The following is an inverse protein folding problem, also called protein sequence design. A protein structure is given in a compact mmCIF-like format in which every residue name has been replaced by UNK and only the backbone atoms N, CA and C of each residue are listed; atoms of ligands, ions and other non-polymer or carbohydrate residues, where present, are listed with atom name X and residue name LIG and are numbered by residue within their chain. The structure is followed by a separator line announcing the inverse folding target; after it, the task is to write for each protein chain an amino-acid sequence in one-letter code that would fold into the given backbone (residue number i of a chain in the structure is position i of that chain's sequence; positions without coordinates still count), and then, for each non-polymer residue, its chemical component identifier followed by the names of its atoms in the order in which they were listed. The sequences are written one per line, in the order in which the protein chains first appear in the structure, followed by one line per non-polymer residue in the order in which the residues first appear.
data_IF_112991516993
#
_entry.id   IF_112991516993
#
_cell.length_a   1.000
_cell.length_b   1.000
_cell.length_c   1.000
_cell.angle_alpha   90.00
_cell.angle_beta   90.00
_cell.angle_gamma   90.00
#
_symmetry.space_group_name_H-M   'P 1'
#
loop_
_entity.id
_entity.type
_entity.pdbx_description
1 polymer ?
#
# COMPACT_ATOMS: atom_id res chain seq x y z
N UNK A 1 -27.01 -70.64 -21.29
CA UNK A 1 -26.31 -69.68 -21.20
C UNK A 1 -27.04 -68.94 -20.07
N UNK A 2 -26.15 -67.75 -19.13
CA UNK A 2 -24.84 -68.24 -18.70
C UNK A 2 -25.54 -68.47 -16.84
N UNK A 3 -23.84 -68.78 -16.34
CA UNK A 3 -23.76 -68.51 -15.71
C UNK A 3 -24.46 -68.14 -14.55
N UNK A 4 -24.67 -68.47 -13.08
CA UNK A 4 -25.09 -67.49 -12.12
C UNK A 4 -23.53 -67.38 -11.23
N UNK A 5 -22.87 -66.31 -11.24
CA UNK A 5 -21.73 -66.04 -10.24
C UNK A 5 -22.29 -65.67 -8.70
N UNK A 6 -21.35 -66.20 -7.63
CA UNK A 6 -21.46 -66.22 -6.49
C UNK A 6 -20.22 -65.25 -6.61
N UNK A 7 -20.18 -64.23 -5.82
CA UNK A 7 -19.24 -63.35 -5.05
C UNK A 7 -19.85 -63.09 -3.48
N UNK A 8 -18.45 -63.75 -2.47
CA UNK A 8 -19.04 -63.08 -0.69
C UNK A 8 -18.63 -61.73 -0.71
N UNK A 9 -19.27 -61.65 0.86
CA UNK A 9 -18.62 -60.37 1.38
C UNK A 9 -17.57 -59.91 1.50
N UNK A 10 -17.09 -58.66 1.23
CA UNK A 10 -15.71 -57.61 2.49
C UNK A 10 -16.19 -57.15 3.35
N UNK A 11 -15.78 -57.91 4.36
CA UNK A 11 -15.06 -57.25 6.11
C UNK A 11 -14.72 -55.80 6.05
N UNK A 12 -15.20 -55.00 6.46
CA UNK A 12 -14.35 -54.14 7.05
C UNK A 12 -13.04 -53.74 7.60
N UNK A 13 -11.81 -53.33 7.45
CA UNK A 13 -10.93 -53.14 8.39
C UNK A 13 -10.52 -51.50 8.34
N UNK A 14 -10.59 -51.34 9.73
CA UNK A 14 -10.16 -49.83 10.30
C UNK A 14 -8.69 -50.45 10.47
N UNK A 15 -7.64 -49.67 9.88
CA UNK A 15 -6.45 -49.49 9.81
C UNK A 15 -6.20 -48.14 11.05
N UNK A 16 -6.05 -48.35 12.40
CA UNK A 16 -5.38 -47.22 13.55
C UNK A 16 -3.86 -47.06 13.11
N UNK A 17 -3.97 -45.79 13.44
CA UNK A 17 -2.60 -44.60 13.50
C UNK A 17 -1.54 -44.79 14.64
N UNK A 18 -0.74 -45.73 14.10
CA UNK A 18 0.26 -46.11 15.12
C UNK A 18 2.05 -46.52 14.35
N UNK A 19 2.94 -45.67 14.77
CA UNK A 19 4.43 -45.98 14.05
C UNK A 19 5.15 -46.62 13.23
N UNK A 20 5.32 -45.50 12.64
CA UNK A 20 7.11 -45.48 11.91
C UNK A 20 7.57 -44.19 12.54
N UNK A 21 8.68 -43.99 13.74
CA UNK A 21 9.27 -43.28 14.06
C UNK A 21 10.87 -43.94 13.21
N UNK A 22 11.29 -43.85 12.07
CA UNK A 22 12.78 -44.05 11.78
C UNK A 22 13.44 -42.95 11.78
N UNK A 23 15.07 -43.49 13.08
CA UNK A 23 16.06 -42.35 13.20
C UNK A 23 16.49 -42.41 11.67
N UNK A 24 16.55 -40.88 11.21
CA UNK A 24 18.15 -40.60 10.62
C UNK A 24 18.85 -39.68 11.56
N UNK A 25 20.00 -39.53 11.84
CA UNK A 25 20.86 -38.88 12.56
C UNK A 25 21.18 -37.41 11.59
N UNK A 26 20.96 -36.69 12.02
CA UNK A 26 21.78 -35.79 11.18
C UNK A 26 23.04 -35.51 11.68
N UNK A 27 23.95 -35.91 10.90
CA UNK A 27 25.02 -35.19 10.82
C UNK A 27 25.28 -33.84 10.32
N UNK A 28 25.46 -32.58 11.21
CA UNK A 28 26.41 -31.44 10.93
C UNK A 28 26.93 -31.59 9.91
N UNK A 29 27.39 -31.46 8.18
CA UNK A 29 28.49 -31.08 7.70
C UNK A 29 27.94 -29.56 7.55
N UNK A 30 28.82 -28.89 8.68
CA UNK A 30 29.33 -27.43 8.01
C UNK A 30 29.34 -27.51 6.62
N UNK A 31 28.61 -26.44 5.94
CA UNK A 31 28.71 -25.99 4.48
C UNK A 31 30.56 -25.61 4.19
N UNK A 32 31.39 -25.99 3.00
CA UNK A 32 32.52 -25.26 2.93
C UNK A 32 31.99 -24.16 2.93
N UNK A 33 33.26 -22.87 2.75
CA UNK A 33 33.52 -21.68 2.87
C UNK A 33 33.17 -21.16 1.13
N UNK A 34 32.53 -21.10 0.20
CA UNK A 34 31.22 -20.61 -0.62
C UNK A 34 32.28 -19.93 -1.43
N UNK A 35 33.76 -20.38 -2.68
CA UNK A 35 33.53 -20.16 -3.61
C UNK A 35 32.77 -19.22 -4.46
N UNK A 36 32.09 -18.55 -4.90
CA UNK A 36 31.46 -17.69 -5.22
C UNK A 36 31.55 -18.49 -6.65
N UNK A 37 30.72 -18.81 -7.30
CA UNK A 37 30.39 -19.34 -8.84
C UNK A 37 30.16 -18.11 -9.51
N UNK A 38 31.12 -18.31 -10.72
CA UNK A 38 31.38 -17.30 -11.73
C UNK A 38 29.74 -16.73 -12.40
N UNK A 39 28.87 -17.78 -11.83
CA UNK A 39 27.83 -17.57 -12.11
C UNK A 39 26.66 -16.87 -11.21
N UNK A 40 27.31 -16.93 -10.09
CA UNK A 40 26.74 -15.34 -8.89
C UNK A 40 27.40 -14.04 -9.21
N UNK A 41 28.53 -14.34 -8.98
CA UNK A 41 29.27 -13.25 -10.00
C UNK A 41 28.34 -12.42 -11.16
N UNK A 42 27.82 -13.06 -12.02
CA UNK A 42 27.00 -12.29 -12.88
C UNK A 42 25.57 -12.24 -12.47
N UNK A 43 25.20 -12.83 -12.04
CA UNK A 43 23.83 -12.48 -11.07
C UNK A 43 23.84 -11.15 -10.53
N UNK A 44 24.59 -11.04 -9.13
CA UNK A 44 24.75 -10.12 -8.47
C UNK A 44 25.38 -8.21 -9.38
N UNK A 45 26.82 -8.74 -10.11
CA UNK A 45 26.65 -7.78 -11.54
C UNK A 45 25.12 -7.51 -12.09
N UNK A 46 24.49 -8.21 -12.18
CA UNK A 46 23.29 -7.48 -13.23
C UNK A 46 22.14 -7.12 -12.26
N UNK A 47 22.19 -7.59 -11.08
CA UNK A 47 21.14 -7.07 -10.09
C UNK A 47 21.70 -5.38 -9.17
N UNK A 48 22.81 -5.28 -9.44
CA UNK A 48 23.64 -3.94 -9.38
C UNK A 48 22.70 -2.62 -10.51
N UNK A 49 22.74 -3.50 -11.44
CA UNK A 49 22.71 -2.27 -12.82
C UNK A 49 21.65 -2.29 -12.84
N UNK A 50 20.54 -3.14 -12.27
CA UNK A 50 18.80 -3.57 -12.12
C UNK A 50 18.56 -2.17 -11.76
N UNK A 51 18.74 -2.46 -10.32
CA UNK A 51 18.39 -1.70 -9.14
C UNK A 51 19.23 0.52 -9.42
N UNK A 52 19.88 0.34 -10.42
CA UNK A 52 20.37 2.00 -10.47
C UNK A 52 19.60 2.17 -11.88
N UNK A 53 19.10 1.44 -13.09
CA UNK A 53 18.43 1.41 -14.11
C UNK A 53 19.44 1.90 -15.55
N UNK A 54 18.77 2.05 -16.69
CA UNK A 54 17.75 1.62 -16.94
C UNK A 54 17.36 0.18 -16.84
N UNK A 55 16.06 -0.85 -16.84
CA UNK A 55 15.78 -2.09 -17.20
C UNK A 55 14.59 -1.96 -17.60
N UNK A 56 13.72 -3.35 -17.84
CA UNK A 56 12.28 -3.30 -18.17
C UNK A 56 11.87 -3.52 -16.54
N UNK A 57 10.53 -3.09 -16.72
CA UNK A 57 9.86 -3.05 -15.20
C UNK A 57 9.21 -4.10 -15.01
N UNK A 58 9.48 -4.99 -15.85
CA UNK A 58 9.08 -6.80 -15.57
C UNK A 58 9.90 -8.12 -15.72
N UNK A 59 11.34 -7.48 -15.59
CA UNK A 59 12.45 -7.98 -15.89
C UNK A 59 12.48 -9.04 -14.11
N UNK A 60 12.87 -10.60 -14.59
CA UNK A 60 12.84 -11.72 -14.05
C UNK A 60 13.79 -11.40 -12.75
N UNK A 61 14.73 -11.07 -12.69
CA UNK A 61 15.36 -11.06 -11.04
C UNK A 61 15.43 -9.46 -10.61
N UNK A 62 14.73 -8.73 -11.94
CA UNK A 62 14.32 -7.43 -10.49
C UNK A 62 12.74 -7.53 -9.63
N UNK A 63 12.06 -8.77 -10.02
CA UNK A 63 10.71 -9.48 -9.71
C UNK A 63 11.15 -10.16 -8.92
N UNK A 64 11.87 -10.89 -8.99
CA UNK A 64 12.86 -11.99 -7.31
C UNK A 64 13.57 -11.11 -6.60
N UNK A 65 13.96 -10.43 -7.00
CA UNK A 65 14.91 -9.47 -5.59
C UNK A 65 13.63 -8.84 -5.20
N UNK A 66 12.21 -8.30 -5.75
CA UNK A 66 11.43 -7.35 -5.25
C UNK A 66 11.03 -8.33 -4.44
N UNK A 67 10.21 -9.66 -4.71
CA UNK A 67 9.62 -10.27 -3.96
C UNK A 67 10.65 -10.83 -2.45
N UNK A 68 11.84 -10.74 -2.60
CA UNK A 68 12.70 -11.12 -1.23
C UNK A 68 12.80 -9.82 -0.51
N UNK A 69 12.68 -8.88 -1.05
CA UNK A 69 11.97 -7.63 0.17
C UNK A 69 11.01 -7.32 0.23
N UNK A 70 10.13 -8.20 -0.22
CA UNK A 70 8.99 -8.08 -0.31
C UNK A 70 8.35 -8.35 1.93
N UNK A 71 7.77 -7.97 2.65
CA UNK A 71 7.50 -8.56 3.59
C UNK A 71 6.23 -9.13 3.62
N UNK A 72 5.95 -10.60 4.25
CA UNK A 72 5.00 -10.86 3.91
C UNK A 72 3.55 -10.47 4.65
N UNK A 73 2.24 -10.63 4.56
CA UNK A 73 1.52 -10.47 5.96
C UNK A 73 1.55 -11.62 6.85
N UNK A 74 1.14 -10.57 7.26
CA UNK A 74 1.33 -11.14 9.50
C UNK A 74 0.51 -12.06 9.41
N UNK A 75 1.30 -13.14 10.27
CA UNK A 75 0.25 -14.18 10.98
C UNK A 75 -0.25 -13.97 12.42
N UNK A 76 0.37 -12.60 13.25
CA UNK A 76 0.58 -12.69 14.32
C UNK A 76 -0.64 -11.47 14.46
N UNK A 77 -1.81 -11.37 15.64
CA UNK A 77 -2.66 -10.74 16.10
C UNK A 77 -2.39 -9.57 15.78
N UNK A 78 -3.12 -8.30 15.48
CA UNK A 78 -3.16 -7.25 15.15
C UNK A 78 -2.95 -6.22 16.42
N UNK A 79 -1.63 -5.31 16.24
CA UNK A 79 -1.35 -4.94 16.97
C UNK A 79 -1.38 -3.05 17.04
N UNK A 80 -2.22 -3.05 17.06
CA UNK A 80 -3.15 -1.63 16.84
C UNK A 80 -2.94 -0.58 17.77
N UNK A 81 -2.77 0.43 18.00
CA UNK A 81 -2.47 1.45 18.74
C UNK A 81 -3.82 2.79 18.55
N UNK A 82 -5.02 2.42 18.76
CA UNK A 82 -6.43 3.11 18.40
C UNK A 82 -6.28 4.69 19.09
N UNK A 83 -5.75 4.57 20.27
CA UNK A 83 -5.40 5.90 20.89
C UNK A 83 -4.74 7.20 19.64
N UNK A 84 -3.98 6.68 19.19
CA UNK A 84 -3.17 7.28 17.91
C UNK A 84 -3.87 7.32 16.35
N UNK A 85 -5.00 6.92 16.39
CA UNK A 85 -5.63 7.33 14.86
C UNK A 85 -5.58 8.72 14.57
N UNK A 86 -5.49 9.94 15.47
CA UNK A 86 -5.16 11.42 15.35
C UNK A 86 -6.45 12.11 16.46
N UNK A 87 -6.82 11.48 17.46
CA UNK A 87 -7.51 12.26 18.27
C UNK A 87 -6.94 12.41 20.12
N UNK A 88 -6.38 13.91 20.51
CA UNK A 88 -6.63 14.54 21.73
C UNK A 88 -5.75 15.93 21.35
N UNK A 89 -6.66 16.57 21.28
CA UNK A 89 -7.56 17.45 22.16
C UNK A 89 -8.62 18.45 21.47
N UNK A 90 -8.83 18.40 20.21
CA UNK A 90 -9.93 19.04 19.24
C UNK A 90 -11.06 18.30 19.13
N UNK A 91 -11.18 17.06 19.24
CA UNK A 91 -12.17 16.28 19.04
C UNK A 91 -12.70 15.74 20.49
N UNK A 92 -13.39 16.31 21.09
CA UNK A 92 -14.74 15.42 21.87
C UNK A 92 -15.72 14.66 21.07
N UNK A 93 -15.13 13.98 20.34
CA UNK A 93 -16.09 13.48 19.15
C UNK A 93 -15.96 11.55 18.96
N UNK A 94 -16.59 11.15 18.87
CA UNK A 94 -16.91 9.42 18.86
C UNK A 94 -16.47 9.23 17.84
N UNK A 95 -16.11 9.88 16.56
CA UNK A 95 -15.61 9.56 15.22
C UNK A 95 -13.47 9.40 15.17
N UNK A 96 -13.10 8.43 15.03
CA UNK A 96 -11.52 8.21 15.27
C UNK A 96 -11.37 8.35 14.07
N UNK A 97 -11.64 8.63 13.03
CA UNK A 97 -11.18 9.26 11.15
C UNK A 97 -11.27 10.44 11.58
N UNK A 98 -9.73 11.54 10.49
CA UNK A 98 -9.76 12.37 9.97
C UNK A 98 -10.88 12.69 8.86
N UNK A 99 -11.11 14.47 8.87
CA UNK A 99 -12.18 14.52 7.54
C UNK A 99 -11.45 14.06 6.37
N UNK A 100 -10.15 13.89 5.89
CA UNK A 100 -10.15 13.27 4.13
C UNK A 100 -10.13 11.62 4.62
N UNK A 101 -9.91 10.65 5.55
CA UNK A 101 -10.03 9.68 6.20
C UNK A 101 -11.44 9.31 5.78
N UNK A 102 -12.55 10.44 6.61
CA UNK A 102 -14.29 9.58 6.24
C UNK A 102 -14.94 10.37 4.97
N UNK A 103 -13.76 10.83 4.23
CA UNK A 103 -14.25 11.88 2.65
C UNK A 103 -13.54 10.18 1.85
N UNK A 104 -12.80 9.52 1.97
CA UNK A 104 -12.27 8.65 1.21
C UNK A 104 -12.77 7.38 1.47
N UNK A 105 -13.48 7.31 2.51
CA UNK A 105 -13.97 5.74 3.45
C UNK A 105 -15.35 5.74 2.56
N UNK A 106 -16.58 6.97 2.96
CA UNK A 106 -17.46 7.09 2.56
C UNK A 106 -17.81 6.69 1.09
N UNK A 107 -17.04 7.50 0.04
CA UNK A 107 -17.01 7.00 -1.73
C UNK A 107 -16.26 5.73 -2.41
N UNK A 108 -15.36 5.29 -1.25
CA UNK A 108 -15.07 3.73 -1.17
C UNK A 108 -16.87 3.14 -1.04
N UNK A 109 -17.16 3.19 0.40
CA UNK A 109 -18.24 2.49 0.73
C UNK A 109 -19.75 2.17 -0.51
N UNK A 110 -19.59 3.74 -1.01
CA UNK A 110 -20.62 4.02 -1.58
C UNK A 110 -20.60 3.63 -3.14
N UNK A 111 -19.61 3.42 -3.53
CA UNK A 111 -19.06 2.94 -4.65
C UNK A 111 -18.99 1.57 -5.16
N UNK A 112 -18.30 0.77 -4.19
CA UNK A 112 -18.79 -0.51 -3.66
C UNK A 112 -19.71 -1.32 -3.34
N UNK A 113 -20.46 -0.26 -2.69
CA UNK A 113 -21.95 -0.72 -2.25
C UNK A 113 -21.88 -2.46 -1.60
N UNK A 114 -23.38 -3.08 -1.68
CA UNK A 114 -23.14 -4.15 -1.62
C UNK A 114 -21.60 -5.74 -2.07
N UNK A 115 -21.13 -4.87 -3.01
CA UNK A 115 -19.75 -5.43 -3.01
C UNK A 115 -18.61 -5.24 -2.58
N UNK A 116 -18.73 -4.25 -1.39
CA UNK A 116 -17.72 -4.03 -1.05
C UNK A 116 -16.85 -5.12 0.03
N UNK A 117 -17.75 -6.81 0.34
CA UNK A 117 -17.05 -7.84 1.12
C UNK A 117 -16.56 -8.75 -0.07
N UNK A 118 -16.54 -8.36 -0.82
CA UNK A 118 -15.62 -9.41 -2.62
C UNK A 118 -14.18 -9.21 -1.72
N UNK A 119 -13.50 -10.61 -2.07
CA UNK A 119 -12.17 -10.28 -1.94
C UNK A 119 -11.20 -9.42 -2.84
N UNK A 120 -11.20 -8.19 -2.74
CA UNK A 120 -10.57 -7.41 -3.46
C UNK A 120 -9.37 -7.20 -3.22
N UNK A 121 -8.53 -6.28 -3.92
CA UNK A 121 -7.05 -5.31 -3.84
C UNK A 121 -6.71 -4.41 -3.79
N UNK A 122 -6.28 -3.97 -2.93
CA UNK A 122 -5.61 -2.34 -2.92
C UNK A 122 -4.35 -2.39 -2.80
N UNK A 123 -3.65 -1.36 -3.06
CA UNK A 123 -2.23 -0.51 -2.92
C UNK A 123 -1.87 0.53 -2.02
N UNK A 124 -1.42 1.09 -0.92
CA UNK A 124 -1.54 2.06 -0.39
C UNK A 124 -0.22 2.04 -0.44
N UNK A 125 0.35 3.93 -0.88
CA UNK A 125 1.62 4.30 -1.39
C UNK A 125 1.77 5.50 -0.21
N UNK A 126 3.05 5.54 0.46
CA UNK A 126 2.62 6.50 1.72
C UNK A 126 1.96 5.63 2.72
N UNK A 127 1.85 4.77 3.12
CA UNK A 127 1.47 4.09 4.13
C UNK A 127 1.59 4.13 5.42
N UNK A 128 3.21 5.14 5.78
CA UNK A 128 3.60 5.68 7.23
C UNK A 128 4.13 4.57 7.87
N UNK A 129 3.41 4.83 9.33
CA UNK A 129 3.11 3.69 10.34
C UNK A 129 2.51 2.36 10.37
N UNK A 130 1.61 2.42 8.97
CA UNK A 130 0.62 1.48 8.79
C UNK A 130 -0.61 1.22 9.51
N UNK A 131 -0.75 2.85 10.41
CA UNK A 131 -2.64 2.62 11.09
C UNK A 131 -2.71 3.76 11.52
N UNK A 132 -1.89 4.88 11.59
CA UNK A 132 -2.49 6.16 11.88
C UNK A 132 -2.34 6.78 10.20
N UNK A 133 -3.88 7.70 10.44
CA UNK A 133 -4.41 8.35 8.66
C UNK A 133 -4.62 7.27 7.63
N UNK A 134 -4.16 5.68 7.55
CA UNK A 134 -4.06 4.84 6.40
C UNK A 134 -5.77 4.81 5.87
N UNK A 135 -5.66 4.68 4.72
CA UNK A 135 -6.78 4.77 3.87
C UNK A 135 -7.48 2.91 3.55
N UNK A 136 -6.65 2.24 3.93
CA UNK A 136 -6.93 0.82 3.63
C UNK A 136 -7.13 0.45 4.58
N UNK A 137 -6.71 0.13 5.64
CA UNK A 137 -6.70 -0.53 7.20
C UNK A 137 -7.92 -0.97 7.76
N UNK A 138 -9.12 -0.07 7.51
CA UNK A 138 -10.64 -0.25 7.65
C UNK A 138 -10.90 -1.36 6.67
N UNK A 139 -11.17 -1.36 5.28
CA UNK A 139 -10.56 -2.00 4.35
C UNK A 139 -10.02 -3.74 4.30
N UNK A 140 -9.35 -3.63 4.85
CA UNK A 140 -8.27 -4.88 5.29
C UNK A 140 -9.28 -5.95 6.46
N UNK A 141 -9.12 -4.79 7.49
CA UNK A 141 -9.97 -5.65 9.40
C UNK A 141 -11.88 -5.83 8.74
N UNK A 142 -12.30 -4.95 8.29
CA UNK A 142 -13.66 -5.30 8.04
C UNK A 142 -14.35 -5.95 7.23
N UNK A 143 -13.20 -6.12 5.85
CA UNK A 143 -13.79 -5.69 4.75
C UNK A 143 -13.26 -7.32 3.71
N UNK A 144 -12.16 -7.68 4.48
CA UNK A 144 -10.80 -8.46 4.63
C UNK A 144 -10.05 -8.45 3.05
N UNK A 145 -10.51 -7.15 2.59
CA UNK A 145 -9.10 -6.94 1.19
C UNK A 145 -8.10 -7.10 1.90
N UNK A 146 -7.31 -7.72 0.76
CA UNK A 146 -5.86 -7.81 0.86
C UNK A 146 -4.88 -6.70 0.10
N UNK A 147 -4.07 -6.76 0.09
CA UNK A 147 -3.21 -5.59 -0.31
C UNK A 147 -1.60 -5.13 -0.13
N UNK A 148 -1.16 -4.42 -0.16
CA UNK A 148 0.24 -4.23 -0.41
C UNK A 148 0.83 -2.77 0.25
N UNK A 149 1.14 -2.43 1.13
CA UNK A 149 2.03 -0.82 1.61
C UNK A 149 3.29 -0.75 1.08
N UNK A 150 3.13 0.45 0.80
CA UNK A 150 4.77 0.98 0.22
C UNK A 150 5.38 2.34 0.88
N UNK A 151 6.41 2.15 1.61
CA UNK A 151 6.79 2.95 2.42
C UNK A 151 8.26 3.15 2.63
N UNK A 152 8.57 4.86 2.26
CA UNK A 152 10.17 4.80 1.69
C UNK A 152 11.01 4.95 2.95
N UNK A 153 10.17 5.66 4.24
CA UNK A 153 10.89 6.01 5.56
C UNK A 153 11.36 4.78 5.81
N UNK A 154 12.06 4.50 6.37
CA UNK A 154 13.17 2.83 7.41
C UNK A 154 12.00 3.52 8.43
N UNK A 155 12.14 4.03 9.41
CA UNK A 155 11.57 4.59 10.51
C UNK A 155 10.21 4.11 10.72
N UNK A 156 9.45 4.56 9.70
CA UNK A 156 7.78 4.54 9.65
C UNK A 156 7.36 3.05 9.67
N UNK A 157 8.10 2.52 8.29
CA UNK A 157 8.45 1.14 7.87
C UNK A 157 8.33 0.09 8.52
N UNK A 158 9.46 0.39 9.43
CA UNK A 158 9.82 -0.59 10.65
C UNK A 158 8.20 -0.35 12.04
N UNK A 159 8.14 1.09 12.43
CA UNK A 159 6.66 0.91 12.94
C UNK A 159 5.55 0.32 12.18
N UNK A 160 5.31 0.34 10.80
CA UNK A 160 4.25 -0.20 9.75
C UNK A 160 4.51 -1.96 10.40
N UNK A 161 5.49 -2.71 10.22
CA UNK A 161 5.85 -4.01 10.60
C UNK A 161 5.06 -4.53 11.75
N UNK A 162 5.45 -3.54 12.62
CA UNK A 162 5.38 -3.69 14.52
C UNK A 162 3.41 -3.54 14.25
N UNK A 163 2.45 -3.36 13.84
CA UNK A 163 1.20 -3.32 14.04
C UNK A 163 0.51 -4.68 13.05
N UNK A 164 1.53 -5.31 13.18
CA UNK A 164 1.15 -6.71 12.00
C UNK A 164 -0.16 -6.78 10.91
N UNK A 165 -0.28 -5.95 9.68
CA UNK A 165 -0.69 -6.06 9.23
C UNK A 165 -1.05 -7.37 8.18
N UNK A 166 -2.12 -7.27 7.82
CA UNK A 166 -2.22 -8.35 6.83
C UNK A 166 -2.54 -7.87 5.13
N UNK A 167 -1.21 -7.37 4.72
CA UNK A 167 -1.45 -6.78 3.51
C UNK A 167 0.19 -7.49 3.46
N UNK A 168 0.94 -7.30 2.09
CA UNK A 168 2.24 -7.02 2.17
C UNK A 168 3.14 -6.12 2.40
N UNK A 169 3.96 -5.70 2.51
CA UNK A 169 4.92 -4.55 2.65
C UNK A 169 6.01 -4.40 2.52
N UNK A 170 6.91 -2.98 1.54
CA UNK A 170 7.39 -2.91 1.19
C UNK A 170 8.35 -1.60 1.62
N UNK A 171 10.10 -1.56 1.77
CA UNK A 171 10.32 -0.35 2.26
C UNK A 171 11.25 0.12 0.94
N UNK A 172 10.36 1.13 0.12
CA UNK A 172 10.95 1.65 -1.13
C UNK A 172 9.86 3.10 -1.85
N UNK A 173 10.78 3.77 -2.17
CA UNK A 173 9.58 4.60 -2.76
C UNK A 173 9.22 4.30 -4.30
N UNK A 174 8.26 5.20 -4.67
CA UNK A 174 7.93 4.58 -6.45
C UNK A 174 8.72 5.48 -7.15
N UNK A 175 9.34 4.76 -7.95
CA UNK A 175 10.00 5.44 -8.84
C UNK A 175 9.26 6.19 -10.06
N UNK A 176 9.75 7.55 -10.55
CA UNK A 176 9.03 8.80 -11.58
C UNK A 176 9.75 8.32 -12.70
N UNK A 177 10.68 7.11 -12.23
CA UNK A 177 10.96 6.52 -14.31
C UNK A 177 10.33 4.71 -14.23
N UNK A 178 10.59 5.13 -15.35
CA UNK A 178 9.73 3.19 -16.05
C UNK A 178 10.81 2.37 -15.55
N UNK A 179 11.31 2.34 -14.51
CA UNK A 179 12.55 1.89 -13.93
C UNK A 179 13.04 1.91 -12.58
N UNK A 180 13.85 0.92 -11.51
CA UNK A 180 14.49 1.15 -10.46
C UNK A 180 15.85 2.47 -10.16
N UNK A 181 15.40 2.84 -9.43
CA UNK A 181 16.50 4.04 -9.38
C UNK A 181 16.80 4.49 -7.53
N UNK A 182 17.73 4.83 -7.02
CA UNK A 182 18.23 5.25 -5.61
C UNK A 182 17.52 6.93 -6.08
N UNK A 183 17.08 7.28 -4.79
CA UNK A 183 16.70 9.14 -4.12
C UNK A 183 17.32 8.91 -3.00
N UNK A 184 17.51 10.14 -2.86
CA UNK A 184 18.12 10.85 -1.67
C UNK A 184 17.21 11.42 -0.92
N UNK A 185 16.52 11.14 0.01
CA UNK A 185 15.47 11.83 0.94
C UNK A 185 15.95 12.49 2.05
N UNK A 186 15.55 14.03 2.58
CA UNK A 186 15.74 15.11 3.92
C UNK A 186 14.72 13.83 4.98
N UNK A 187 15.31 12.90 5.75
CA UNK A 187 14.56 12.77 7.20
C UNK A 187 14.41 14.79 8.08
N UNK A 188 13.33 14.48 7.86
CA UNK A 188 13.39 15.57 9.56
C UNK A 188 12.80 15.25 10.67
N UNK A 189 12.92 15.56 11.78
CA UNK A 189 12.46 15.14 13.16
C UNK A 189 12.11 16.27 13.92
N UNK A 190 10.31 16.13 13.65
CA UNK A 190 9.72 17.00 14.57
C UNK A 190 9.70 16.87 16.00
N UNK A 191 10.31 17.79 16.86
CA UNK A 191 10.77 17.87 18.46
C UNK A 191 10.44 16.53 19.21
N UNK A 192 10.93 15.87 18.38
CA UNK A 192 10.78 14.60 19.70
C UNK A 192 9.85 13.80 19.50
N UNK A 193 8.90 13.68 18.60
CA UNK A 193 7.56 12.89 17.80
C UNK A 193 7.68 12.24 16.88
N UNK A 194 8.00 13.02 15.70
CA UNK A 194 7.91 12.26 13.93
C UNK A 194 9.03 12.42 13.68
N UNK A 195 8.97 10.95 12.64
CA UNK A 195 9.70 11.12 11.26
C UNK A 195 9.40 11.29 10.31
N UNK A 196 9.48 12.12 9.52
CA UNK A 196 8.51 12.03 7.98
C UNK A 196 9.87 12.40 6.96
N UNK A 197 9.65 11.89 5.93
CA UNK A 197 10.52 12.16 4.75
C UNK A 197 9.83 13.76 3.48
N UNK A 198 10.78 14.75 4.27
CA UNK A 198 10.94 15.74 3.10
C UNK A 198 11.51 15.69 1.71
N UNK A 199 10.46 15.77 1.24
CA UNK A 199 11.37 16.04 -0.69
C UNK A 199 11.77 17.34 -0.87
N UNK A 200 13.07 17.24 -0.08
CA UNK A 200 14.00 18.73 -0.30
C UNK A 200 14.29 18.68 -1.39
N UNK A 201 13.98 19.83 -2.17
CA UNK A 201 14.41 20.51 -3.26
C UNK A 201 15.83 21.47 -2.72
N UNK A 202 17.08 21.51 -2.57
CA UNK A 202 18.33 21.96 -2.47
C UNK A 202 17.96 23.27 -2.80
N UNK A 203 17.67 24.66 -2.34
CA UNK A 203 17.51 26.21 -2.22
C UNK A 203 15.63 26.65 -2.12
N UNK A 204 15.01 25.92 -1.91
CA UNK A 204 13.44 26.37 -1.31
C UNK A 204 13.49 27.23 0.04
N UNK A 205 13.17 28.92 0.06
CA UNK A 205 12.90 29.67 1.37
C UNK A 205 11.41 29.46 1.79
N UNK A 206 11.38 29.27 2.93
CA UNK A 206 10.24 29.25 3.51
C UNK A 206 9.21 30.83 3.26
N UNK A 207 7.82 30.59 2.69
CA UNK A 207 6.99 31.61 2.40
C UNK A 207 6.34 31.54 3.48
N UNK A 208 5.50 33.21 3.56
CA UNK A 208 4.95 33.61 5.04
C UNK A 208 3.64 32.43 5.52
N UNK A 209 3.57 31.58 4.90
CA UNK A 209 2.34 30.67 5.27
C UNK A 209 2.21 29.48 5.09
N UNK A 210 3.66 28.63 5.67
CA UNK A 210 3.91 27.38 5.60
C UNK A 210 4.14 26.51 3.97
N UNK A 211 4.01 27.49 2.87
CA UNK A 211 4.41 27.08 1.59
C UNK A 211 5.75 27.46 1.23
N UNK A 212 6.44 26.57 0.88
CA UNK A 212 7.50 26.63 -0.15
C UNK A 212 7.54 28.07 -1.58
N UNK A 213 8.35 28.87 -1.44
CA UNK A 213 7.88 29.45 -2.61
C UNK A 213 8.28 28.58 -3.88
N UNK A 214 7.80 27.27 -4.54
CA UNK A 214 7.77 25.96 -5.26
C UNK A 214 6.42 25.13 -4.93
N UNK A 215 5.95 25.44 -3.91
CA UNK A 215 4.18 25.10 -4.04
C UNK A 215 4.13 23.79 -4.32
N UNK A 216 5.30 23.52 -3.39
CA UNK A 216 5.10 21.79 -2.66
C UNK A 216 4.27 21.71 -1.19
N UNK A 217 3.34 20.31 -1.32
CA UNK A 217 2.24 20.00 -0.50
C UNK A 217 3.10 20.09 1.00
N UNK A 218 2.36 20.55 2.24
CA UNK A 218 3.20 19.90 3.48
C UNK A 218 2.05 18.65 3.08
N UNK A 219 2.87 17.43 3.42
CA UNK A 219 2.33 16.13 4.09
C UNK A 219 0.70 16.43 4.40
N UNK A 220 0.15 15.25 4.27
CA UNK A 220 -0.93 15.03 5.29
C UNK A 220 -0.71 15.01 6.83
N UNK A 221 0.50 14.60 7.26
CA UNK A 221 1.41 14.48 8.47
C UNK A 221 1.52 15.73 8.67
N UNK A 222 2.16 16.77 7.91
CA UNK A 222 2.36 18.30 8.38
C UNK A 222 1.38 18.48 8.59
N UNK A 223 0.13 18.80 8.07
CA UNK A 223 -1.07 19.39 8.17
C UNK A 223 -1.38 19.04 9.14
N UNK A 224 -1.89 17.81 9.76
CA UNK A 224 -2.39 17.19 10.76
C UNK A 224 -2.07 18.20 12.01
N UNK A 225 -0.58 17.75 12.27
CA UNK A 225 0.28 18.50 13.00
C UNK A 225 0.58 19.55 13.28
N UNK A 226 0.00 20.42 12.36
CA UNK A 226 0.13 22.40 12.41
C UNK A 226 1.83 22.19 12.68
N UNK A 227 2.72 21.52 12.19
CA UNK A 227 4.29 22.22 12.17
C UNK A 227 4.91 23.26 11.56
N UNK A 228 4.95 24.44 12.43
CA UNK A 228 5.90 25.51 11.71
C UNK A 228 7.19 24.88 11.12
N UNK A 229 7.34 25.50 9.84
CA UNK A 229 8.95 24.74 9.63
C UNK A 229 9.93 25.21 10.81
N UNK A 230 10.40 26.07 11.63
CA UNK A 230 11.13 26.48 12.36
C UNK A 230 11.44 25.14 13.79
N UNK A 231 10.17 24.56 13.94
CA UNK A 231 10.29 23.36 14.54
C UNK A 231 10.46 21.90 13.53
N UNK A 232 10.87 21.65 12.70
CA UNK A 232 11.52 20.61 11.57
C UNK A 232 13.07 21.25 11.68
N UNK A 233 13.73 19.93 12.27
CA UNK A 233 15.04 19.63 12.46
C UNK A 233 15.49 18.57 11.38
N UNK A 234 16.21 19.14 10.26
CA UNK A 234 16.93 17.87 9.32
C UNK A 234 17.44 17.43 10.34
N UNK A 235 17.41 15.75 10.20
CA UNK A 235 17.68 14.56 10.71
C UNK A 235 18.50 13.41 10.46
N UNK A 236 18.63 13.98 8.54
CA UNK A 236 20.09 13.36 8.07
C UNK A 236 19.34 13.08 7.04
N UNK A 237 20.17 12.05 6.04
CA UNK A 237 20.05 11.82 4.57
C UNK A 237 19.79 10.06 4.51
N UNK A 238 18.92 9.80 3.65
CA UNK A 238 18.57 8.91 3.96
C UNK A 238 18.51 8.07 2.24
N UNK A 239 19.13 7.29 1.49
CA UNK A 239 19.24 6.58 0.51
C UNK A 239 18.11 5.52 -0.15
N UNK A 240 17.29 5.58 -0.41
CA UNK A 240 16.25 4.49 -0.49
C UNK A 240 15.96 4.45 -1.90
N UNK A 241 15.28 3.19 -1.81
CA UNK A 241 15.29 2.37 -3.56
C UNK A 241 14.13 2.47 -3.89
N UNK A 242 13.63 3.26 -5.08
CA UNK A 242 12.95 3.69 -5.70
C UNK A 242 12.31 2.35 -7.02
N UNK A 243 11.16 1.99 -7.02
CA UNK A 243 11.11 1.04 -7.37
C UNK A 243 9.41 1.37 -8.58
N UNK A 244 9.78 0.88 -9.71
CA UNK A 244 8.31 1.10 -10.38
C UNK A 244 6.97 0.58 -9.95
N UNK A 245 6.09 1.19 -9.45
CA UNK A 245 4.65 0.80 -9.04
C UNK A 245 3.80 -0.99 -9.99
N UNK A 246 4.47 -0.84 -11.09
CA UNK A 246 4.21 -1.99 -12.25
C UNK A 246 5.01 -3.23 -11.73
N UNK A 247 6.46 -2.72 -11.23
CA UNK A 247 7.41 -4.20 -10.98
C UNK A 247 7.19 -4.69 -9.23
N UNK A 248 6.62 -4.01 -8.89
CA UNK A 248 6.37 -4.27 -7.16
C UNK A 248 4.98 -5.37 -7.26
N UNK A 249 3.90 -4.43 -8.22
CA UNK A 249 3.01 -5.49 -8.07
C UNK A 249 2.61 -6.46 -9.61
N UNK A 250 3.43 -6.72 -9.97
CA UNK A 250 3.90 -7.82 -11.10
C UNK A 250 4.43 -9.19 -10.10
N UNK A 251 5.58 -8.63 -9.24
CA UNK A 251 6.18 -9.55 -8.46
C UNK A 251 5.11 -10.37 -7.51
N UNK A 252 4.33 -9.89 -7.13
CA UNK A 252 2.99 -10.06 -5.98
C UNK A 252 1.93 -10.97 -7.15
N UNK A 253 2.19 -10.99 -8.05
CA UNK A 253 0.89 -10.97 -9.03
C UNK A 253 -0.49 -10.37 -9.25
N UNK A 254 -0.09 -9.27 -9.01
CA UNK A 254 -1.31 -8.24 -8.75
C UNK A 254 -1.28 -7.49 -10.12
N UNK A 255 -2.37 -7.73 -11.04
CA UNK A 255 -2.55 -7.15 -12.28
C UNK A 255 -3.47 -5.78 -12.21
N UNK A 256 -4.18 -6.26 -11.49
CA UNK A 256 -5.67 -5.37 -11.07
C UNK A 256 -6.07 -5.09 -10.02
N UNK A 257 -6.26 -4.01 -9.04
CA UNK A 257 -6.13 -3.44 -8.78
C UNK A 257 -7.70 -2.71 -8.14
N UNK A 258 -8.26 -3.32 -6.64
CA UNK A 258 -9.56 -2.55 -6.87
C UNK A 258 -9.18 -0.77 -6.59
N UNK A 259 -8.62 -0.78 -5.53
CA UNK A 259 -8.68 0.70 -4.83
C UNK A 259 -6.46 0.94 -4.83
N UNK A 260 -6.09 2.00 -5.64
CA UNK A 260 -4.83 2.63 -4.99
C UNK A 260 -5.04 3.71 -4.65
N UNK A 261 -4.24 4.17 -3.23
CA UNK A 261 -4.39 4.99 -2.55
C UNK A 261 -2.63 5.29 -3.07
N UNK A 262 -2.40 6.54 -3.52
CA UNK A 262 -1.42 7.38 -4.18
C UNK A 262 -0.92 8.23 -3.33
N UNK A 263 -0.51 8.77 -1.92
CA UNK A 263 -0.19 9.52 -1.45
C UNK A 263 1.48 10.15 -0.88
N UNK A 264 1.64 10.35 -2.19
CA UNK A 264 3.63 10.16 -1.88
C UNK A 264 4.49 11.96 -2.02
N UNK A 265 3.95 12.89 -1.65
CA UNK A 265 3.50 14.02 -1.37
C UNK A 265 4.59 15.00 -2.19
N UNK A 266 3.90 14.71 -3.30
CA UNK A 266 4.20 15.44 -4.61
C UNK A 266 5.03 14.90 -5.81
N UNK A 267 4.93 13.36 -6.05
CA UNK A 267 5.19 12.99 -7.15
C UNK A 267 4.56 12.00 -8.09
N UNK A 268 3.10 12.48 -7.52
CA UNK A 268 1.64 11.41 -8.26
C UNK A 268 2.03 11.23 -9.59
N UNK A 269 2.03 12.74 -10.37
CA UNK A 269 1.93 12.90 -11.66
C UNK A 269 3.12 11.86 -12.28
N UNK A 270 4.08 12.03 -12.10
CA UNK A 270 5.53 11.09 -12.17
C UNK A 270 5.59 10.22 -12.36
N UNK A 271 4.96 9.75 -11.08
CA UNK A 271 4.77 8.38 -10.78
C UNK A 271 3.20 7.30 -11.71
N UNK A 272 2.17 7.94 -12.24
CA UNK A 272 1.59 7.78 -12.91
C UNK A 272 1.81 7.64 -14.10
N UNK A 273 2.42 8.78 -15.27
CA UNK A 273 3.00 8.67 -16.15
C UNK A 273 3.84 7.04 -16.62
N UNK A 274 4.34 6.58 -15.54
CA UNK A 274 5.52 5.24 -15.11
C UNK A 274 4.50 3.94 -15.55
N UNK A 275 3.14 3.83 -15.25
CA UNK A 275 2.39 3.01 -15.07
C UNK A 275 2.08 2.52 -16.87
N UNK A 276 2.24 1.31 -16.64
CA UNK A 276 1.82 0.68 -18.33
C UNK A 276 0.57 -0.14 -18.00
N UNK A 277 -0.65 1.35 -18.65
CA UNK A 277 -1.63 1.28 -18.12
C UNK A 277 -2.44 0.10 -19.37
N UNK A 278 -1.84 -0.64 -19.93
CA UNK A 278 -2.48 -2.01 -20.84
C UNK A 278 -2.54 -3.11 -19.69
N UNK A 279 -1.47 -3.29 -18.44
CA UNK A 279 -0.36 -4.22 -18.36
C UNK A 279 -1.30 -4.23 -16.58
N UNK A 280 -1.20 -3.21 -16.13
CA UNK A 280 -1.79 -2.65 -15.10
C UNK A 280 -2.89 -2.04 -15.10
N UNK A 281 -3.94 -2.14 -13.98
CA UNK A 281 -5.76 -1.47 -14.51
C UNK A 281 -6.35 -1.45 -12.67
N UNK A 282 -6.74 -0.44 -12.67
CA UNK A 282 -7.07 0.17 -11.43
C UNK A 282 -9.08 0.13 -11.62
N UNK A 283 -9.80 -0.41 -10.60
CA UNK A 283 -11.49 0.26 -10.33
C UNK A 283 -11.06 1.53 -10.14
N UNK A 284 -10.67 1.71 -8.65
CA UNK A 284 -10.48 3.27 -7.91
C UNK A 284 -9.50 3.75 -7.65
N UNK A 285 -8.75 5.03 -7.92
CA UNK A 285 -7.41 5.34 -7.43
C UNK A 285 -8.08 6.67 -6.69
N UNK A 286 -7.54 6.89 -5.58
CA UNK A 286 -7.31 7.59 -4.63
C UNK A 286 -6.22 8.25 -4.59
N UNK A 287 -5.95 9.89 -5.66
CA UNK A 287 -4.68 10.90 -5.83
C UNK A 287 -4.30 11.88 -4.76
N UNK A 288 -3.51 11.57 -4.16
CA UNK A 288 -3.44 13.34 -3.54
C UNK A 288 -3.20 14.59 -4.51
N UNK A 289 -3.44 15.63 -4.42
CA UNK A 289 -3.38 16.68 -5.70
C UNK A 289 -2.61 17.77 -4.54
N UNK A 290 -1.83 18.81 -5.27
CA UNK A 290 -1.97 19.94 -5.27
C UNK A 290 -3.64 20.95 -5.29
N UNK A 291 -3.43 21.89 -4.93
CA UNK A 291 -4.61 22.78 -5.19
C UNK A 291 -5.21 23.35 -6.95
N UNK A 292 -6.04 23.19 -7.63
CA UNK A 292 -5.51 23.67 -8.86
C UNK A 292 -5.03 22.97 -10.06
N UNK A 293 -4.70 22.08 -9.06
CA UNK A 293 -4.04 20.83 -10.56
C UNK A 293 -4.83 20.15 -11.26
N UNK A 294 -5.28 20.63 -12.74
CA UNK A 294 -6.21 20.49 -13.56
C UNK A 294 -5.46 19.24 -14.84
N UNK A 295 -4.18 19.33 -14.73
CA UNK A 295 -3.25 18.19 -15.57
C UNK A 295 -3.31 16.79 -14.71
N UNK A 296 -4.01 16.52 -13.84
CA UNK A 296 -3.79 15.84 -13.29
C UNK A 296 -5.33 14.94 -13.40
N UNK A 297 -5.88 15.97 -13.63
CA UNK A 297 -7.52 15.03 -13.83
C UNK A 297 -7.16 15.03 -15.43
N UNK A 298 -6.48 15.87 -16.85
CA UNK A 298 -6.84 15.94 -18.01
C UNK A 298 -5.74 14.47 -18.37
N UNK A 299 -4.94 13.98 -17.38
CA UNK A 299 -4.27 12.97 -17.82
C UNK A 299 -4.73 11.55 -17.00
N UNK A 300 -5.66 11.59 -16.20
CA UNK A 300 -6.39 10.55 -15.76
C UNK A 300 -7.55 10.21 -17.18
N UNK A 301 -8.30 11.56 -17.06
CA UNK A 301 -9.48 10.79 -18.39
C UNK A 301 -8.84 10.56 -19.57
N UNK A 302 -7.40 11.32 -20.27
CA UNK A 302 -6.69 10.06 -20.82
C UNK A 302 -6.43 8.90 -20.82
N UNK A 303 -6.49 8.31 -19.37
CA UNK A 303 -6.10 6.63 -19.42
C UNK A 303 -7.76 6.41 -19.22
N UNK A 304 -8.64 6.58 -19.35
CA UNK A 304 -10.10 5.98 -19.34
C UNK A 304 -10.43 6.62 -17.54
N UNK A 305 -10.47 7.27 -16.92
CA UNK A 305 -10.55 7.68 -15.78
C UNK A 305 -11.89 8.90 -15.88
N UNK A 306 -12.55 8.70 -15.06
CA UNK A 306 -13.33 9.69 -14.63
C UNK A 306 -13.18 10.12 -13.12
N UNK A 307 -12.95 11.60 -12.85
CA UNK A 307 -12.50 12.07 -11.62
C UNK A 307 -14.85 12.17 -11.05
N UNK A 308 -14.86 11.22 -9.66
CA UNK A 308 -16.13 11.57 -8.87
C UNK A 308 -16.33 12.45 -7.97
N UNK A 309 -15.21 12.86 -7.38
CA UNK A 309 -14.57 13.10 -6.22
C UNK A 309 -13.83 13.92 -6.00
N UNK A 310 -14.20 15.03 -5.39
CA UNK A 310 -12.72 16.04 -4.19
C UNK A 310 -13.02 16.77 -3.43
N UNK A 311 -12.12 16.65 -2.46
CA UNK A 311 -11.93 17.55 -1.66
C UNK A 311 -10.36 17.84 -1.04
N UNK A 312 -9.90 18.40 -0.94
CA UNK A 312 -8.51 19.02 -0.65
C UNK A 312 -7.87 18.32 0.26
N UNK A 313 -7.12 17.56 0.30
CA UNK A 313 -6.14 17.00 -0.81
C UNK A 313 -6.55 16.22 -1.67
N UNK A 314 -7.39 15.35 -1.91
CA UNK A 314 -7.59 13.76 -2.67
C UNK A 314 -8.94 14.17 -3.80
N UNK A 315 -8.47 13.88 -4.37
CA UNK A 315 -9.10 13.16 -5.90
C UNK A 315 -9.58 11.69 -6.07
N UNK A 316 -11.26 11.44 -6.03
CA UNK A 316 -11.01 10.07 -6.21
C UNK A 316 -11.64 10.04 -7.56
N UNK A 317 -10.65 8.97 -8.22
CA UNK A 317 -11.16 8.22 -9.49
C UNK A 317 -11.41 7.11 -10.00
N UNK A 318 -12.32 6.84 -10.91
CA UNK A 318 -13.02 5.55 -11.43
C UNK A 318 -12.65 5.12 -12.58
N UNK A 319 -12.98 3.78 -12.56
CA UNK A 319 -12.82 3.46 -14.26
C UNK A 319 -14.43 4.22 -15.23
N UNK A 320 -13.93 4.74 -16.45
CA UNK A 320 -15.25 5.13 -17.25
C UNK A 320 -16.51 4.21 -17.17
N UNK A 321 -16.03 3.04 -17.29
CA UNK A 321 -16.43 2.03 -17.74
C UNK A 321 -17.70 1.66 -16.33
N UNK A 322 -16.88 1.64 -15.32
CA UNK A 322 -17.78 1.84 -13.90
C UNK A 322 -19.36 2.55 -14.09
N UNK A 323 -18.64 3.91 -14.43
CA UNK A 323 -19.22 5.17 -14.04
C UNK A 323 -20.68 5.04 -14.99
N UNK A 324 -20.64 4.13 -16.09
CA UNK A 324 -22.08 3.85 -16.88
C UNK A 324 -23.12 3.03 -16.05
N UNK A 325 -22.53 2.58 -15.11
CA UNK A 325 -23.79 1.67 -14.10
C UNK A 325 -24.20 2.53 -13.37
N UNK A 326 -23.69 3.48 -12.61
CA UNK A 326 -24.35 4.23 -11.82
C UNK A 326 -25.04 5.63 -11.26
N UNK A 327 -25.76 5.88 -12.52
CA UNK A 327 -26.76 7.47 -12.44
C UNK A 327 -27.97 7.05 -13.74
N UNK A 328 -28.97 7.59 -13.01
CA UNK A 328 -29.07 8.40 -12.01
C UNK A 328 -29.93 7.78 -10.12
N UNK A 329 -29.12 8.91 -9.29
CA UNK A 329 -30.35 8.77 -8.10
C UNK A 329 -30.27 10.32 -7.85
N UNK A 330 -31.71 10.34 -8.15
CA UNK A 330 -32.19 11.57 -8.12
C UNK A 330 -31.65 12.47 -6.93
N UNK A 331 -31.45 14.08 -6.32
CA UNK A 331 -31.23 14.91 -5.65
C UNK A 331 -32.47 14.87 -4.35
N UNK A 332 -32.77 13.48 -3.53
CA UNK A 332 -33.68 13.71 -2.54
C UNK A 332 -33.60 12.14 -2.17
N UNK A 333 -33.44 12.09 -1.20
CA UNK A 333 -33.18 11.12 0.27
C UNK A 333 -32.03 10.58 0.36
N UNK A 334 -30.70 11.11 1.10
CA UNK A 334 -30.09 10.06 2.25
C UNK A 334 -29.58 11.00 2.98
N UNK A 335 -30.13 11.78 3.94
CA UNK A 335 -30.05 12.02 5.78
C UNK A 335 -30.26 10.79 6.35
N UNK A 336 -29.50 10.19 7.22
CA UNK A 336 -29.70 9.37 8.15
C UNK A 336 -29.42 7.93 7.80
N UNK A 337 -28.74 7.14 8.27
CA UNK A 337 -28.47 6.29 8.90
C UNK A 337 -27.18 5.41 8.73
N UNK A 338 -26.80 5.67 9.38
CA UNK A 338 -25.15 4.81 10.18
C UNK A 338 -24.72 5.07 11.88
N UNK A 339 -24.33 4.46 12.36
CA UNK A 339 -24.41 4.45 13.74
C UNK A 339 -25.67 4.07 14.69
N UNK A 340 -25.72 2.98 14.61
CA UNK A 340 -26.14 2.09 15.71
C UNK A 340 -26.26 0.27 16.08
N UNK A 341 -25.17 0.33 16.71
CA UNK A 341 -24.71 -1.23 17.29
C UNK A 341 -23.56 -0.85 17.88
N UNK A 342 -23.07 -0.81 18.94
CA UNK A 342 -22.82 -1.96 19.85
C UNK A 342 -23.12 -1.43 21.13
N UNK A 343 -24.02 -2.14 21.76
CA UNK A 343 -24.39 -1.71 23.50
C UNK A 343 -24.78 -3.56 23.77
N UNK A 344 -24.04 -3.86 24.71
CA UNK A 344 -24.45 -4.91 25.93
C UNK A 344 -23.81 -6.49 25.32
N UNK A 345 -23.10 -7.61 25.57
CA UNK A 345 -22.83 -8.17 26.26
C UNK A 345 -22.22 -8.13 27.55
N UNK A 346 -22.91 -8.69 28.64
CA UNK A 346 -22.94 -8.32 29.99
C UNK A 346 -21.55 -7.71 30.63
#
# INVERSE_FOLDING_TARGET
MPVKLVTPSRAGLIISTAAVVSLMQLAFISPPPSSSSSLDVGRQTYLEKALRGPIAQDDPLLLEWILDKTAPPSREPYNLNYFFSGLSDEFNSSNPYSPSQEFILEHIENFFGAQINMPFVFVEAGAYDGEFLSNTLMLEKEHGWRGLLIEPNRKSFEKLLAKHRKAWAINACLSTNPFPSQESFTTVEASGKIDFIANAIPGAKPGPNGMNDTGKASSRLSRFYNYSDDTLRPAGRETVQCLPLYSITRALNMNHINLFSLDVEGAEMDILKTIPWGALTFTMLVIEHIPGDTLLVEFMESKGYALIAHQYPDYIFVVKTAVKFQLPISPGNRRKKFWKTSKKLL
#
